data_IF_839610536598
#
_entry.id   IF_839610536598
#
_cell.length_a   1.000
_cell.length_b   1.000
_cell.length_c   1.000
_cell.angle_alpha   90.00
_cell.angle_beta   90.00
_cell.angle_gamma   90.00
#
_symmetry.space_group_name_H-M   'P 1'
#
loop_
_entity.id
_entity.type
_entity.pdbx_description
1 polymer ?
#
# COMPACT_ATOMS: atom_id res chain seq x y z
N UNK A 1 26.89 16.04 13.86
CA UNK A 1 25.41 16.01 13.87
C UNK A 1 24.77 15.48 12.57
N UNK A 2 24.30 14.07 12.74
CA UNK A 2 23.87 13.09 11.71
C UNK A 2 22.38 13.82 11.28
N UNK A 3 21.81 13.43 9.88
CA UNK A 3 20.68 14.09 9.40
C UNK A 3 19.45 13.44 10.01
N UNK A 4 18.42 13.77 10.56
CA UNK A 4 17.21 12.69 10.60
C UNK A 4 17.14 11.56 9.49
N UNK A 5 16.41 10.65 9.80
CA UNK A 5 15.93 9.77 8.57
C UNK A 5 14.46 9.45 8.80
N UNK A 6 14.26 8.96 7.36
CA UNK A 6 12.78 8.28 7.50
C UNK A 6 13.09 7.30 8.01
N UNK A 7 11.90 6.77 9.08
CA UNK A 7 12.43 4.76 9.53
C UNK A 7 10.88 4.20 9.00
N UNK A 8 10.16 4.67 9.28
CA UNK A 8 8.59 4.35 8.85
C UNK A 8 7.39 5.05 8.31
N UNK A 9 6.95 4.53 6.96
CA UNK A 9 5.29 5.25 7.50
C UNK A 9 3.72 5.00 8.19
N UNK A 10 3.42 5.48 8.66
CA UNK A 10 2.33 4.68 9.35
C UNK A 10 1.04 5.20 8.69
N UNK A 11 0.32 4.21 8.26
CA UNK A 11 -0.93 3.92 7.76
C UNK A 11 -2.31 3.54 9.03
N UNK A 12 -3.21 4.28 8.63
CA UNK A 12 -4.16 4.08 10.19
C UNK A 12 -5.16 3.08 8.74
N UNK A 13 -6.21 2.45 9.95
CA UNK A 13 -6.80 1.39 9.63
C UNK A 13 -8.40 1.51 10.25
N UNK A 14 -8.95 0.50 10.12
CA UNK A 14 -10.52 0.00 11.03
C UNK A 14 -9.34 -1.25 11.61
N UNK A 15 -8.48 -2.04 11.35
CA UNK A 15 -7.90 -3.09 11.93
C UNK A 15 -6.63 -3.46 11.27
N UNK A 16 -5.70 -3.32 12.43
CA UNK A 16 -4.06 -2.85 11.96
C UNK A 16 -3.88 -4.12 11.29
N UNK A 17 -3.53 -4.80 12.28
CA UNK A 17 -3.52 -6.51 11.52
C UNK A 17 -4.03 -7.03 10.29
N UNK A 18 -5.53 -6.67 9.78
CA UNK A 18 -5.70 -6.95 8.91
C UNK A 18 -4.75 -6.40 7.65
N UNK A 19 -4.80 -4.92 8.07
CA UNK A 19 -4.16 -4.35 6.79
C UNK A 19 -2.59 -4.46 6.30
N UNK A 20 -1.96 -4.84 8.28
CA UNK A 20 -0.78 -5.13 7.74
C UNK A 20 -0.51 -6.78 6.92
N UNK A 21 -1.21 -7.35 7.54
CA UNK A 21 -1.11 -8.64 7.05
C UNK A 21 -1.43 -8.70 5.41
N UNK A 22 -2.11 -7.83 4.60
CA UNK A 22 -1.83 -7.16 3.30
C UNK A 22 -0.59 -7.11 2.72
N UNK A 23 -0.10 -5.87 3.03
CA UNK A 23 1.43 -5.57 3.12
C UNK A 23 2.55 -6.59 3.17
N UNK A 24 2.18 -7.15 4.14
CA UNK A 24 3.13 -8.62 4.42
C UNK A 24 3.16 -9.83 3.17
N UNK A 25 1.90 -9.57 2.70
CA UNK A 25 1.98 -10.51 1.86
C UNK A 25 2.58 -10.20 0.27
N UNK A 26 2.15 -8.80 0.03
CA UNK A 26 2.32 -8.10 -1.08
C UNK A 26 3.82 -8.16 -1.44
N UNK A 27 4.84 -7.65 -0.41
CA UNK A 27 5.71 -6.81 -0.18
C UNK A 27 7.22 -7.98 0.20
N UNK A 28 6.17 -8.89 0.72
CA UNK A 28 7.46 -10.13 1.31
C UNK A 28 7.83 -9.25 2.43
N UNK A 29 7.25 -8.53 3.81
CA UNK A 29 8.30 -8.12 4.61
C UNK A 29 7.88 -8.74 5.94
N UNK A 30 8.31 -8.70 6.79
CA UNK A 30 8.42 -9.75 7.90
C UNK A 30 7.70 -8.54 9.20
N UNK A 31 6.91 -9.62 9.78
CA UNK A 31 6.46 -8.61 11.34
C UNK A 31 7.42 -8.25 12.10
N UNK A 32 7.71 -7.21 12.59
CA UNK A 32 8.82 -6.63 13.55
C UNK A 32 8.35 -6.39 14.91
N UNK A 33 6.91 -6.10 15.16
CA UNK A 33 6.39 -5.92 16.71
C UNK A 33 4.49 -5.76 16.35
N UNK A 34 4.30 -6.66 17.45
CA UNK A 34 2.19 -6.74 17.40
C UNK A 34 2.58 -6.14 18.60
N UNK A 35 1.30 -5.14 18.73
CA UNK A 35 0.63 -4.67 20.20
C UNK A 35 -1.07 -4.93 19.27
N UNK A 36 -1.61 -4.96 20.33
CA UNK A 36 -3.47 -5.24 19.96
C UNK A 36 -3.73 -4.02 18.66
N UNK A 37 -3.36 -2.57 18.65
CA UNK A 37 -4.10 -2.07 17.82
C UNK A 37 -2.78 -1.67 16.55
N UNK A 38 -1.54 -2.15 16.77
CA UNK A 38 -0.62 -1.24 16.30
C UNK A 38 0.37 -2.69 15.66
N UNK A 39 0.69 -2.47 14.37
CA UNK A 39 1.59 -3.61 13.80
C UNK A 39 2.61 -2.61 13.25
N UNK A 40 4.41 -3.25 13.49
CA UNK A 40 5.03 -2.74 12.38
C UNK A 40 5.81 -3.89 11.62
N UNK A 41 5.70 -3.53 10.37
CA UNK A 41 6.25 -4.41 9.01
C UNK A 41 7.46 -3.88 8.76
N UNK A 42 8.41 -4.58 8.28
CA UNK A 42 9.96 -4.21 7.24
C UNK A 42 10.72 -5.18 6.53
N UNK A 43 11.50 -4.57 5.84
CA UNK A 43 12.13 -5.69 5.07
C UNK A 43 12.77 -7.15 5.66
N UNK A 44 12.85 -8.10 5.05
CA UNK A 44 13.49 -9.42 5.62
C UNK A 44 14.75 -9.37 5.83
N UNK A 45 15.49 -9.76 7.22
CA UNK A 45 16.16 -9.59 7.70
C UNK A 45 17.36 -9.39 7.01
N UNK A 46 18.72 -8.82 6.48
CA UNK A 46 19.32 -8.64 5.62
C UNK A 46 19.13 -8.04 4.20
N UNK A 47 17.89 -7.27 4.13
CA UNK A 47 17.47 -6.48 3.05
C UNK A 47 17.30 -5.16 3.79
N UNK A 48 17.53 -3.91 2.47
CA UNK A 48 17.32 -2.10 2.96
C UNK A 48 15.63 -2.71 2.32
N UNK A 49 14.99 -1.27 3.07
CA UNK A 49 13.31 -0.52 2.68
C UNK A 49 12.91 -0.12 3.73
N UNK A 50 11.73 1.13 3.49
CA UNK A 50 10.94 1.89 4.55
C UNK A 50 10.45 0.90 5.56
N UNK A 51 10.11 0.72 6.31
CA UNK A 51 9.25 -0.08 7.61
C UNK A 51 8.04 0.51 7.19
N UNK A 52 6.53 -0.09 7.10
CA UNK A 52 5.82 0.27 7.73
C UNK A 52 5.20 0.36 8.74
N UNK A 53 4.36 0.54 9.34
CA UNK A 53 3.38 0.54 10.86
C UNK A 53 2.02 0.77 10.39
N UNK A 54 1.12 0.22 10.88
CA UNK A 54 -0.20 0.19 10.96
C UNK A 54 -1.44 0.24 12.21
N UNK A 55 -1.95 1.12 12.37
CA UNK A 55 -2.67 1.89 13.37
C UNK A 55 -4.05 1.71 13.50
N UNK A 56 -4.62 1.29 14.45
CA UNK A 56 -6.10 0.99 14.26
C UNK A 56 -6.75 2.70 14.79
N UNK A 57 -7.61 3.09 13.73
CA UNK A 57 -8.18 4.34 14.23
C UNK A 57 -9.54 4.20 14.53
N UNK A 58 -10.42 4.34 15.37
CA UNK A 58 -11.67 4.38 15.66
C UNK A 58 -12.59 4.69 14.47
N UNK A 59 -12.04 6.03 14.49
CA UNK A 59 -12.79 7.10 13.73
C UNK A 59 -12.00 6.85 11.96
N UNK A 60 -11.65 6.03 12.00
CA UNK A 60 -11.16 6.20 10.79
C UNK A 60 -12.11 6.13 9.19
N UNK A 61 -11.84 6.64 8.00
CA UNK A 61 -12.87 6.85 7.12
C UNK A 61 -11.66 6.20 5.71
N UNK A 62 -12.71 5.51 5.25
CA UNK A 62 -12.01 4.83 3.86
C UNK A 62 -11.89 6.36 2.77
N UNK A 63 -10.77 6.22 1.96
CA UNK A 63 -10.38 7.60 1.39
C UNK A 63 -11.17 6.83 -0.03
N UNK A 64 -11.20 8.30 -0.51
CA UNK A 64 -12.14 8.11 -1.94
C UNK A 64 -11.54 8.34 -3.18
N UNK A 65 -11.09 7.84 -4.06
CA UNK A 65 -10.46 8.38 -5.07
C UNK A 65 -10.83 7.86 -6.60
N UNK A 66 -10.77 8.40 -7.35
CA UNK A 66 -10.19 10.12 -7.78
C UNK A 66 -11.68 10.20 -6.86
N UNK A 67 -11.38 11.57 -6.23
CA UNK A 67 -12.22 12.62 -5.16
C UNK A 67 -13.33 12.82 -6.02
N UNK A 68 -14.23 12.96 -5.73
CA UNK A 68 -15.71 13.48 -6.66
C UNK A 68 -16.35 14.37 -5.78
N UNK A 69 -16.96 14.42 -4.19
CA UNK A 69 -16.94 15.64 -4.08
C UNK A 69 -16.50 16.26 -3.15
N UNK A 70 -16.78 17.54 -2.41
CA UNK A 70 -16.15 18.07 -2.00
C UNK A 70 -16.07 17.70 -0.17
N UNK A 71 -16.97 16.63 0.14
CA UNK A 71 -17.22 15.92 1.55
C UNK A 71 -16.54 14.25 1.48
N UNK A 72 -15.47 13.86 0.45
CA UNK A 72 -14.67 13.09 0.22
C UNK A 72 -13.92 12.72 0.79
N UNK A 73 -13.50 11.78 1.94
CA UNK A 73 -12.06 12.19 2.40
C UNK A 73 -11.07 11.56 1.27
N UNK A 74 -10.45 12.46 1.48
CA UNK A 74 -8.92 12.37 0.20
C UNK A 74 -7.95 11.36 0.85
N UNK A 75 -6.99 10.74 0.28
CA UNK A 75 -5.91 10.28 0.16
C UNK A 75 -4.96 11.64 0.98
N UNK A 76 -4.06 11.65 1.73
CA UNK A 76 -2.90 12.33 1.52
C UNK A 76 -1.77 12.39 1.55
N UNK A 77 -1.61 10.66 1.27
CA UNK A 77 -0.21 10.05 0.40
C UNK A 77 -0.96 8.75 0.07
N UNK A 78 0.30 8.08 -0.90
CA UNK A 78 0.26 6.94 -1.22
C UNK A 78 1.17 6.36 -1.47
N UNK A 79 1.40 4.95 -1.45
CA UNK A 79 2.60 4.09 -1.75
C UNK A 79 2.82 3.69 -3.46
N UNK A 80 4.10 3.95 -3.29
CA UNK A 80 4.56 3.33 -5.16
C UNK A 80 5.38 2.09 -4.79
N UNK A 81 5.06 0.91 -5.47
CA UNK A 81 6.02 0.05 -5.35
C UNK A 81 6.07 -0.44 -6.56
N UNK A 82 7.42 -0.70 -7.02
CA UNK A 82 8.20 -0.91 -7.81
C UNK A 82 7.89 -2.47 -8.20
N UNK A 83 7.51 -2.99 -9.62
CA UNK A 83 7.78 -4.42 -9.99
C UNK A 83 8.06 -4.71 -11.37
N UNK A 84 7.86 -6.11 -11.19
CA UNK A 84 8.61 -6.10 -12.82
C UNK A 84 7.87 -6.46 -13.60
N UNK A 85 6.93 -7.51 -13.43
CA UNK A 85 5.34 -8.05 -14.13
C UNK A 85 4.52 -7.04 -13.65
N UNK A 86 4.14 -6.30 -14.20
CA UNK A 86 2.91 -5.28 -13.80
C UNK A 86 1.60 -6.06 -13.73
N UNK A 87 1.21 -6.74 -14.67
CA UNK A 87 -0.08 -8.03 -15.07
C UNK A 87 0.28 -8.70 -13.66
N UNK A 88 1.14 -9.34 -13.71
CA UNK A 88 1.15 -10.78 -12.70
C UNK A 88 0.97 -10.06 -11.51
N UNK A 89 1.88 -8.75 -10.93
CA UNK A 89 2.09 -8.25 -9.86
C UNK A 89 0.74 -7.79 -9.55
N UNK A 90 -0.09 -7.28 -9.99
CA UNK A 90 -1.53 -6.56 -9.97
C UNK A 90 -2.60 -7.73 -10.04
N UNK A 91 -2.09 -8.97 -10.89
CA UNK A 91 -3.20 -10.36 -10.11
C UNK A 91 -3.32 -10.59 -8.95
N UNK A 92 -1.80 -10.72 -8.33
CA UNK A 92 -1.66 -11.47 -7.12
C UNK A 92 -2.22 -10.13 -5.87
N UNK A 93 -2.05 -8.44 -6.44
CA UNK A 93 -2.45 -8.10 -5.13
C UNK A 93 -4.06 -8.00 -5.19
N UNK A 94 -4.80 -8.41 -6.33
CA UNK A 94 -6.02 -8.44 -6.17
C UNK A 94 -6.80 -9.73 -5.15
N UNK A 95 -5.42 -10.88 -5.71
CA UNK A 95 -6.35 -12.31 -4.84
C UNK A 95 -5.79 -11.98 -3.38
N UNK A 96 -4.86 -10.97 -3.38
CA UNK A 96 -4.04 -10.85 -1.92
C UNK A 96 -5.05 -9.89 -1.03
N UNK A 97 -6.46 -9.41 -1.42
CA UNK A 97 -7.50 -8.15 -1.27
C UNK A 97 -7.46 -6.62 -1.82
N UNK A 98 -6.49 -6.46 -2.64
CA UNK A 98 -6.72 -5.09 -3.08
C UNK A 98 -7.71 -4.96 -4.50
N UNK A 99 -7.98 -4.01 -4.18
CA UNK A 99 -9.46 -3.97 -5.34
C UNK A 99 -8.67 -2.84 -6.61
N UNK A 100 -9.06 -3.35 -8.04
CA UNK A 100 -8.65 -2.01 -8.76
C UNK A 100 -9.34 -0.92 -9.07
N UNK A 101 -8.49 0.27 -8.75
CA UNK A 101 -9.37 1.66 -8.83
C UNK A 101 -9.40 1.76 -10.38
N UNK A 102 -10.91 2.15 -10.71
CA UNK A 102 -11.40 2.62 -11.98
C UNK A 102 -10.88 3.50 -13.00
N UNK A 103 -10.26 4.50 -12.09
CA UNK A 103 -9.48 5.26 -13.21
C UNK A 103 -8.21 5.14 -12.81
N UNK A 104 -7.25 4.48 -14.57
CA UNK A 104 -6.03 4.42 -14.61
C UNK A 104 -5.20 5.17 -15.50
N UNK A 105 -4.83 6.09 -15.13
CA UNK A 105 -4.18 7.40 -15.59
C UNK A 105 -3.09 6.90 -16.41
N UNK A 106 -2.32 5.64 -16.34
CA UNK A 106 -0.81 5.32 -17.02
C UNK A 106 -1.36 4.26 -17.60
N UNK A 107 -0.01 3.70 -18.38
CA UNK A 107 -0.26 2.55 -19.38
C UNK A 107 1.05 2.04 -18.26
N UNK A 108 1.93 2.06 -18.00
CA UNK A 108 3.01 1.63 -17.15
C UNK A 108 2.66 1.56 -15.04
N UNK A 109 1.74 2.07 -15.20
CA UNK A 109 1.25 2.33 -14.07
C UNK A 109 -0.45 1.51 -13.47
N UNK A 110 -0.07 0.58 -12.10
CA UNK A 110 -1.92 0.39 -11.83
C UNK A 110 -1.67 0.40 -10.66
N UNK A 111 -3.33 1.70 -10.45
CA UNK A 111 -3.69 2.14 -9.38
C UNK A 111 -4.86 1.01 -8.89
N UNK A 112 -4.15 1.12 -7.68
CA UNK A 112 -4.97 -0.31 -6.36
C UNK A 112 -5.38 0.60 -5.76
N UNK A 113 -6.15 -0.28 -4.54
CA UNK A 113 -7.06 -0.27 -3.38
C UNK A 113 -6.23 -0.90 -1.81
N UNK A 114 -6.00 -0.42 -1.29
CA UNK A 114 -5.54 -1.98 -0.36
C UNK A 114 -7.00 -1.88 0.40
N UNK A 115 -6.77 -3.01 1.64
CA UNK A 115 -8.25 -3.48 1.94
C UNK A 115 -8.56 -2.43 2.75
N UNK A 116 -8.15 -1.56 3.60
CA UNK A 116 -8.30 -0.17 4.23
C UNK A 116 -8.83 0.58 2.80
N UNK A 117 -8.96 0.93 1.92
CA UNK A 117 -8.96 2.29 1.08
C UNK A 117 -7.71 2.90 0.29
N UNK A 118 -6.78 2.82 1.11
CA UNK A 118 -6.13 3.52 0.71
C UNK A 118 -5.19 3.56 -0.98
N UNK A 119 -5.15 4.13 -1.71
CA UNK A 119 -4.67 3.91 -2.61
C UNK A 119 -3.16 3.83 -3.02
N UNK A 120 -2.39 2.75 -3.82
CA UNK A 120 -1.42 2.54 -4.01
C UNK A 120 -0.97 2.13 -5.12
N UNK A 121 -0.14 2.33 -5.57
CA UNK A 121 0.36 2.09 -7.19
C UNK A 121 1.55 1.20 -7.13
N UNK A 122 1.19 -0.29 -8.48
CA UNK A 122 2.28 -0.80 -8.67
C UNK A 122 2.73 -0.08 -9.97
N UNK A 123 3.90 -0.20 -10.91
CA UNK A 123 4.66 0.72 -11.29
C UNK A 123 6.03 -0.57 -12.15
N UNK A 124 6.32 0.51 -13.19
CA UNK A 124 7.19 -0.79 -13.95
C UNK A 124 8.26 -0.16 -14.32
N UNK A 125 9.45 -0.09 -14.92
CA UNK A 125 10.04 0.39 -15.96
C UNK A 125 10.04 -0.49 -17.11
N UNK A 126 9.96 -1.79 -16.84
CA UNK A 126 10.23 -3.09 -17.83
C UNK A 126 9.08 -2.67 -19.17
N UNK A 127 9.66 -3.04 -20.12
CA UNK A 127 8.52 -2.79 -21.11
C UNK A 127 7.42 -3.81 -20.41
N UNK A 128 6.11 -3.50 -20.94
CA UNK A 128 4.76 -4.10 -20.65
C UNK A 128 4.12 -4.68 -21.96
N UNK A 129 3.48 -5.64 -22.40
CA UNK A 129 2.99 -6.18 -23.84
C UNK A 129 1.42 -5.27 -22.73
N UNK A 130 0.75 -5.09 -24.83
CA UNK A 130 -0.18 -3.68 -24.31
C UNK A 130 -1.46 -4.48 -23.36
N UNK A 131 -2.05 -3.69 -22.89
CA UNK A 131 -3.36 -4.31 -22.24
C UNK A 131 -4.27 -4.24 -23.13
N UNK A 132 -5.14 -5.03 -22.43
CA UNK A 132 -6.29 -5.27 -23.23
C UNK A 132 -7.12 -5.46 -22.15
#
# INVERSE_FOLDING_TARGET
MSPARLSTVVLDAHDAHELAGFYVRLLGYAVRREEPHWVLIGPPPGTEGTALAFETEPAYVRPVWPTRHPGDQQMMLHLDVEVDDLAGETARALAEGATLAEYQPQSDVRVLLDPSGHPFCLWTDSPQPPLQ
#
